data_IF_830323124621
#
_entry.id   IF_830323124621
#
_cell.length_a   1.000
_cell.length_b   1.000
_cell.length_c   1.000
_cell.angle_alpha   90.00
_cell.angle_beta   90.00
_cell.angle_gamma   90.00
#
_symmetry.space_group_name_H-M   'P 1'
#
loop_
_entity.id
_entity.type
_entity.pdbx_description
1 polymer ?
#
# COMPACT_ATOMS: atom_id res chain seq x y z
N UNK A 1 7.89 -21.69 7.45
CA UNK A 1 7.70 -20.35 7.61
C UNK A 1 6.63 -19.64 8.42
N UNK A 2 7.00 -19.12 9.72
CA UNK A 2 5.82 -18.78 10.20
C UNK A 2 5.60 -17.28 10.09
N UNK A 3 3.68 -16.96 9.69
CA UNK A 3 3.57 -15.68 10.15
C UNK A 3 4.27 -14.60 10.71
N UNK A 4 4.10 -13.37 10.05
CA UNK A 4 4.73 -12.03 10.62
C UNK A 4 4.06 -11.77 12.05
N UNK A 5 4.93 -11.35 13.12
CA UNK A 5 4.14 -11.16 14.03
C UNK A 5 3.23 -9.54 13.84
N UNK A 6 1.68 -9.28 14.13
CA UNK A 6 1.72 -8.71 13.86
C UNK A 6 1.94 -7.09 14.74
N UNK A 7 2.21 -6.17 13.99
CA UNK A 7 3.28 -5.21 14.66
C UNK A 7 2.04 -3.88 15.10
N UNK A 8 2.43 -2.88 15.90
CA UNK A 8 1.57 -1.58 15.87
C UNK A 8 1.55 -1.15 14.43
N UNK A 9 0.54 -0.11 13.76
CA UNK A 9 0.40 0.38 12.83
C UNK A 9 1.48 1.72 13.33
N UNK A 10 2.53 2.13 12.17
CA UNK A 10 3.75 2.97 12.82
C UNK A 10 2.54 4.12 12.07
N UNK A 11 3.52 5.31 13.07
CA UNK A 11 3.29 6.69 12.31
C UNK A 11 3.19 7.62 11.17
N UNK A 12 2.32 7.68 10.85
CA UNK A 12 2.34 7.96 9.48
C UNK A 12 3.35 9.12 8.95
N UNK A 13 4.35 8.95 7.86
CA UNK A 13 5.57 9.32 7.48
C UNK A 13 4.27 11.00 7.00
N UNK A 14 5.67 11.98 7.14
CA UNK A 14 5.46 13.10 6.62
C UNK A 14 5.31 13.21 5.20
N UNK A 15 4.39 14.44 4.92
CA UNK A 15 3.81 14.81 3.50
C UNK A 15 4.85 14.61 2.53
N UNK A 16 4.93 13.80 1.44
CA UNK A 16 6.56 13.64 0.52
C UNK A 16 6.53 14.78 -0.45
N UNK A 17 8.00 14.97 -0.20
CA UNK A 17 8.73 16.49 -0.98
C UNK A 17 8.33 16.12 -2.45
N UNK A 18 7.73 17.36 -3.54
CA UNK A 18 7.84 17.03 -5.11
C UNK A 18 10.25 17.04 -5.57
N UNK A 19 10.39 16.19 -6.57
CA UNK A 19 9.78 14.72 -6.80
C UNK A 19 8.91 13.91 -6.12
N UNK A 20 8.04 13.21 -6.31
CA UNK A 20 8.18 12.15 -5.09
C UNK A 20 8.81 10.51 -5.36
N UNK A 21 9.61 10.38 -4.45
CA UNK A 21 10.34 9.06 -4.83
C UNK A 21 9.84 8.22 -4.27
N UNK A 22 10.53 6.59 -5.02
CA UNK A 22 10.12 5.61 -4.85
C UNK A 22 10.71 5.09 -2.92
N UNK A 23 9.71 4.13 -2.61
CA UNK A 23 10.55 3.61 -1.08
C UNK A 23 11.60 3.96 -0.54
N UNK A 24 12.56 3.76 0.13
CA UNK A 24 13.87 3.56 0.59
C UNK A 24 13.96 1.97 1.31
N UNK A 25 14.89 1.44 1.61
CA UNK A 25 15.24 0.15 2.09
C UNK A 25 14.71 0.38 3.87
N UNK A 26 14.88 2.13 4.26
CA UNK A 26 14.45 2.27 5.88
C UNK A 26 12.91 1.76 5.61
N UNK A 27 12.13 2.48 4.61
CA UNK A 27 10.24 2.99 4.35
C UNK A 27 10.32 1.48 4.61
N UNK A 28 10.87 0.07 3.40
CA UNK A 28 10.39 -1.03 3.56
C UNK A 28 10.21 -1.32 5.49
N UNK A 29 11.17 -1.20 6.21
CA UNK A 29 11.42 -1.99 7.51
C UNK A 29 10.08 -0.90 7.95
N UNK A 30 10.09 0.05 8.24
CA UNK A 30 9.76 1.35 9.08
C UNK A 30 8.04 1.19 9.11
N UNK A 31 7.69 0.94 7.45
CA UNK A 31 6.24 1.37 6.92
C UNK A 31 5.49 0.21 6.30
N UNK A 32 6.17 -0.71 5.15
CA UNK A 32 5.84 -1.63 4.42
C UNK A 32 5.62 -2.81 5.89
N UNK A 33 6.53 -3.47 6.10
CA UNK A 33 6.42 -4.28 6.72
C UNK A 33 5.72 -4.69 8.21
N UNK A 34 5.08 -3.40 8.71
CA UNK A 34 4.34 -3.85 10.02
C UNK A 34 2.93 -3.23 8.61
N UNK A 35 2.76 -2.47 7.53
CA UNK A 35 1.01 -3.14 7.25
C UNK A 35 1.14 -4.38 6.70
N UNK A 36 2.07 -5.23 5.93
CA UNK A 36 2.25 -6.25 5.85
C UNK A 36 1.92 -7.30 6.70
N UNK A 37 2.48 -6.91 8.25
CA UNK A 37 2.02 -7.76 9.31
C UNK A 37 0.25 -7.99 9.45
N UNK A 38 -0.16 -6.73 9.25
CA UNK A 38 -1.39 -6.31 9.07
C UNK A 38 -2.41 -6.57 7.84
N UNK A 39 -2.14 -7.72 7.29
CA UNK A 39 -2.79 -8.22 6.07
C UNK A 39 -2.82 -7.41 4.62
N UNK A 40 -2.18 -6.22 4.86
CA UNK A 40 -2.07 -5.66 3.35
C UNK A 40 -0.99 -6.63 2.79
N UNK A 41 -0.90 -6.71 1.10
CA UNK A 41 0.20 -7.11 0.52
C UNK A 41 0.27 -6.40 -0.63
N UNK A 42 1.61 -7.12 -1.29
CA UNK A 42 2.50 -5.91 -2.19
C UNK A 42 1.90 -6.92 -3.53
N UNK A 43 1.80 -6.14 -4.72
CA UNK A 43 0.97 -6.92 -5.65
C UNK A 43 1.71 -6.24 -7.15
N UNK A 44 1.30 -6.98 -8.23
CA UNK A 44 1.76 -6.33 -9.68
C UNK A 44 0.64 -5.67 -10.49
N UNK A 45 0.95 -5.02 -10.79
CA UNK A 45 0.10 -3.75 -12.01
C UNK A 45 0.60 -4.64 -12.76
N UNK A 46 -1.05 -5.65 -13.74
CA UNK A 46 -0.29 -6.33 -15.04
C UNK A 46 -0.30 -4.81 -16.03
N UNK A 47 -1.10 -3.67 -16.01
CA UNK A 47 -0.66 -2.64 -17.44
C UNK A 47 0.77 -2.31 -17.36
N UNK A 48 0.95 -2.47 -18.66
CA UNK A 48 1.85 -2.18 -19.23
C UNK A 48 2.43 -1.13 -19.73
N UNK A 49 3.54 -0.26 -18.59
CA UNK A 49 4.74 0.72 -19.04
C UNK A 49 5.44 0.38 -19.20
N UNK A 50 6.07 0.29 -20.47
CA UNK A 50 7.39 -0.68 -20.24
C UNK A 50 7.62 -2.18 -19.47
N UNK A 51 8.85 -2.35 -19.39
CA UNK A 51 9.62 -3.77 -18.85
C UNK A 51 9.32 -3.08 -17.40
N UNK A 52 9.32 -2.08 -16.45
CA UNK A 52 9.22 -2.14 -15.57
C UNK A 52 8.48 -2.93 -14.68
N UNK A 53 8.89 -3.54 -13.60
CA UNK A 53 7.89 -4.25 -12.95
C UNK A 53 7.38 -3.08 -11.85
N UNK A 54 5.65 -2.62 -11.69
CA UNK A 54 5.02 -1.75 -10.91
C UNK A 54 3.84 -2.32 -9.80
N UNK A 55 4.55 -2.17 -8.68
CA UNK A 55 4.17 -2.61 -7.26
C UNK A 55 3.10 -2.14 -6.94
N UNK A 56 1.95 -2.97 -6.18
CA UNK A 56 1.10 -1.57 -5.51
C UNK A 56 0.93 -2.31 -4.12
N UNK A 57 0.33 -1.47 -3.29
CA UNK A 57 -0.27 -1.82 -2.07
C UNK A 57 -1.85 -2.42 -1.89
N UNK A 58 -1.90 -3.72 -1.62
CA UNK A 58 -2.99 -3.83 -1.71
C UNK A 58 -3.59 -4.70 -0.41
N UNK A 59 -5.19 -4.15 -0.44
CA UNK A 59 -5.86 -5.24 0.92
C UNK A 59 -7.34 -5.23 0.94
N UNK A 60 -7.98 -6.31 1.35
CA UNK A 60 -9.05 -6.55 0.80
C UNK A 60 -9.49 -6.62 2.67
N UNK A 61 -10.89 -5.46 2.28
CA UNK A 61 -11.60 -5.52 3.77
C UNK A 61 -13.13 -6.14 3.58
N UNK A 62 -13.91 -6.94 4.99
CA UNK A 62 -14.62 -7.35 4.76
C UNK A 62 -15.61 -6.75 5.69
N UNK A 63 -16.90 -6.51 5.81
CA UNK A 63 -17.92 -5.58 6.69
C UNK A 63 -19.11 -6.62 6.76
N UNK A 64 -20.13 -6.32 7.38
CA UNK A 64 -21.24 -7.12 7.40
C UNK A 64 -22.48 -7.51 6.50
N UNK A 65 -22.32 -6.03 6.02
CA UNK A 65 -23.30 -5.94 5.01
C UNK A 65 -22.71 -4.64 3.78
N UNK A 66 -23.92 -4.06 2.85
CA UNK A 66 -22.99 -3.02 1.85
C UNK A 66 -23.32 -2.10 2.46
N UNK A 67 -23.91 -1.61 3.46
CA UNK A 67 -24.54 -0.35 4.07
C UNK A 67 -22.47 0.36 4.59
N UNK A 68 -22.22 -0.53 5.22
CA UNK A 68 -20.69 -0.98 6.03
C UNK A 68 -19.88 -0.54 4.82
N UNK A 69 -19.93 -0.85 3.55
CA UNK A 69 -18.83 -0.89 2.25
C UNK A 69 -19.29 0.48 2.19
N UNK A 70 -20.38 1.08 1.94
CA UNK A 70 -20.66 2.23 1.72
C UNK A 70 -20.04 4.04 2.61
N UNK A 71 -20.13 3.57 3.31
CA UNK A 71 -19.87 4.44 4.74
C UNK A 71 -18.24 4.22 4.59
N UNK A 72 -17.70 2.98 4.74
CA UNK A 72 -16.24 3.13 4.54
C UNK A 72 -15.85 3.53 3.55
N UNK A 73 -16.22 3.33 2.03
CA UNK A 73 -16.01 3.79 0.93
C UNK A 73 -15.86 5.35 0.56
N UNK A 74 -16.92 5.86 1.51
CA UNK A 74 -17.16 7.22 1.89
C UNK A 74 -15.96 8.16 2.31
N UNK A 75 -15.26 7.46 3.18
CA UNK A 75 -14.31 7.74 4.29
C UNK A 75 -13.12 7.52 3.50
N UNK A 76 -12.85 6.53 3.02
CA UNK A 76 -11.62 6.38 1.58
C UNK A 76 -11.80 7.22 0.57
N UNK A 77 -13.15 8.05 0.40
CA UNK A 77 -13.10 9.15 -0.77
C UNK A 77 -12.14 10.45 -0.08
N UNK A 78 -12.67 10.22 0.80
CA UNK A 78 -12.42 12.04 2.05
C UNK A 78 -10.39 11.51 2.34
N UNK A 79 -10.55 10.39 2.36
CA UNK A 79 -8.94 10.07 2.59
C UNK A 79 -8.08 10.82 1.20
N UNK A 80 -8.63 10.08 0.11
CA UNK A 80 -8.42 10.05 -1.32
C UNK A 80 -8.06 11.75 -1.79
N UNK A 81 -9.43 13.25 -1.26
CA UNK A 81 -9.26 14.40 -1.35
C UNK A 81 -7.73 14.91 -0.59
N UNK A 82 -8.31 14.59 0.84
CA UNK A 82 -6.91 15.19 1.58
C UNK A 82 -5.78 14.90 1.51
N UNK A 83 -5.57 13.55 0.78
CA UNK A 83 -4.14 13.23 0.49
C UNK A 83 -3.73 14.04 -0.90
N UNK A 84 -4.45 14.02 -1.73
CA UNK A 84 -4.37 14.33 -3.53
C UNK A 84 -3.58 13.34 -3.83
N UNK A 85 -4.52 11.67 -3.53
CA UNK A 85 -3.78 10.82 -3.85
C UNK A 85 -5.15 9.67 -4.13
N UNK A 86 -4.89 8.78 -5.46
CA UNK A 86 -6.43 8.08 -5.72
C UNK A 86 -5.64 6.80 -5.32
N UNK A 87 -6.73 5.67 -4.82
CA UNK A 87 -6.13 4.46 -5.25
C UNK A 87 -7.49 4.21 -6.39
N UNK A 88 -7.17 2.99 -6.74
CA UNK A 88 -8.36 1.86 -7.66
C UNK A 88 -8.94 1.35 -6.38
N UNK A 89 -10.26 1.35 -6.21
CA UNK A 89 -11.09 0.54 -5.63
C UNK A 89 -12.12 -0.31 -6.46
N UNK A 90 -12.68 -1.34 -5.62
CA UNK A 90 -13.30 -2.85 -6.08
C UNK A 90 -14.12 -3.28 -4.62
N UNK A 91 -15.67 -2.90 -5.41
CA UNK A 91 -16.53 -3.02 -4.17
C UNK A 91 -17.27 -4.95 -4.79
N UNK A 92 -17.46 -4.86 -3.82
CA UNK A 92 -18.17 -6.69 -3.78
C UNK A 92 -19.03 -6.93 -3.08
N UNK A 93 -20.37 -6.54 -2.64
CA UNK A 93 -21.60 -6.89 -1.96
C UNK A 93 -21.00 -5.99 -0.23
N UNK A 94 -20.02 -7.17 0.21
CA UNK A 94 -19.64 -7.09 1.74
C UNK A 94 -18.20 -6.30 1.51
N UNK A 95 -17.95 -6.80 0.61
CA UNK A 95 -16.11 -6.56 0.77
C UNK A 95 -15.85 -5.67 -0.37
N UNK A 96 -14.43 -4.97 0.27
CA UNK A 96 -13.46 -3.47 -0.72
C UNK A 96 -12.29 -3.84 -0.61
N UNK A 97 -11.71 -4.12 -2.16
CA UNK A 97 -10.61 -4.24 -2.54
C UNK A 97 -10.04 -2.93 -2.61
N UNK A 98 -8.63 -2.30 -2.06
CA UNK A 98 -8.08 -1.45 -2.29
C UNK A 98 -6.34 -1.54 -2.59
N UNK A 99 -6.15 -0.69 -3.93
CA UNK A 99 -5.17 -0.86 -4.82
C UNK A 99 -4.44 0.28 -4.97
N UNK A 100 -3.37 0.91 -4.30
CA UNK A 100 -2.85 2.16 -4.23
C UNK A 100 -1.21 2.09 -5.18
N UNK A 101 -0.98 2.73 -5.44
CA UNK A 101 0.97 2.91 -6.21
C UNK A 101 0.71 4.56 -6.89
N UNK A 102 1.38 5.02 -7.00
CA UNK A 102 1.61 6.26 -7.01
C UNK A 102 2.27 6.41 -8.92
N UNK A 103 1.30 6.97 -9.64
CA UNK A 103 1.69 7.25 -11.49
C UNK A 103 2.84 8.14 -11.42
N UNK A 104 3.06 8.76 -10.62
CA UNK A 104 3.65 10.10 -10.49
C UNK A 104 4.89 10.07 -9.43
N UNK A 105 5.40 8.79 -9.54
CA UNK A 105 7.18 8.31 -8.78
C UNK A 105 8.23 8.34 -9.50
N UNK A 106 9.24 8.71 -8.93
CA UNK A 106 10.50 8.81 -9.90
C UNK A 106 11.96 8.08 -8.97
N UNK A 107 12.17 7.61 -9.74
CA UNK A 107 13.81 6.83 -9.45
C UNK A 107 15.00 7.80 -9.82
N UNK A 108 16.09 7.73 -9.44
CA UNK A 108 17.29 8.42 -10.12
C UNK A 108 18.22 7.02 -10.61
N UNK A 109 18.48 7.22 -11.98
CA UNK A 109 19.03 6.41 -13.30
C UNK A 109 20.51 7.37 -13.00
N UNK A 110 21.50 6.27 -12.85
CA UNK A 110 22.94 6.81 -13.44
C UNK A 110 23.47 6.54 -14.47
N UNK A 111 23.32 7.89 -15.52
CA UNK A 111 23.77 8.59 -16.53
C UNK A 111 25.07 8.59 -16.80
N UNK A 112 25.81 7.62 -17.26
CA UNK A 112 27.44 8.10 -17.03
C UNK A 112 27.85 7.95 -15.67
N UNK A 113 29.23 8.80 -15.83
CA UNK A 113 30.23 8.12 -14.61
C UNK A 113 29.52 9.69 -13.73
N UNK A 114 28.77 10.76 -13.40
CA UNK A 114 28.50 11.57 -12.35
C UNK A 114 27.47 11.83 -12.50
N UNK A 115 26.06 12.11 -13.67
CA UNK A 115 24.83 12.51 -13.49
C UNK A 115 23.64 11.50 -13.09
N UNK A 116 23.12 11.84 -11.77
CA UNK A 116 21.85 11.31 -11.23
C UNK A 116 20.55 12.10 -12.21
N UNK A 117 19.74 11.46 -12.88
CA UNK A 117 18.55 12.37 -13.79
C UNK A 117 17.62 11.49 -13.15
N UNK A 118 16.50 12.21 -12.47
CA UNK A 118 14.83 11.72 -12.16
C UNK A 118 14.55 11.20 -12.96
N UNK A 119 13.94 10.23 -13.10
CA UNK A 119 13.19 9.52 -14.15
C UNK A 119 11.87 8.95 -13.16
N UNK A 120 11.03 9.36 -14.11
CA UNK A 120 9.60 9.03 -13.90
C UNK A 120 9.13 7.56 -13.97
N UNK A 121 8.91 6.77 -12.96
CA UNK A 121 8.46 5.19 -12.73
C UNK A 121 7.64 5.20 -11.87
N UNK A 122 6.56 4.94 -12.28
CA UNK A 122 5.09 4.67 -11.27
C UNK A 122 5.70 3.29 -10.29
N UNK A 123 5.24 3.62 -9.10
CA UNK A 123 5.43 2.30 -8.22
C UNK A 123 4.69 3.00 -6.69
N UNK A 124 5.70 2.18 -5.46
CA UNK A 124 5.29 2.59 -4.21
C UNK A 124 6.49 3.31 -3.56
N UNK A 125 5.60 4.88 -3.01
CA UNK A 125 6.32 5.84 -2.18
C UNK A 125 5.34 5.74 -0.80
N UNK A 126 5.93 6.71 -0.11
CA UNK A 126 5.53 7.01 1.12
C UNK A 126 4.11 8.07 0.91
N UNK A 127 3.86 8.15 -0.14
CA UNK A 127 2.15 8.72 -0.53
C UNK A 127 1.28 7.22 -0.76
N UNK A 128 1.50 5.99 -1.12
CA UNK A 128 0.67 5.04 -0.85
C UNK A 128 1.17 4.18 0.76
N UNK A 129 2.20 4.59 1.22
CA UNK A 129 2.05 4.04 2.51
C UNK A 129 0.95 4.85 3.60
N UNK A 130 1.39 6.54 3.49
CA UNK A 130 0.52 7.29 4.21
C UNK A 130 -1.39 6.90 3.89
N UNK A 131 -1.35 7.10 3.00
CA UNK A 131 -2.54 6.11 2.37
C UNK A 131 -3.11 4.93 2.93
N UNK A 132 -2.05 3.85 2.93
CA UNK A 132 -2.58 2.54 3.82
C UNK A 132 -2.47 2.61 5.19
N UNK A 133 -1.92 3.53 5.74
CA UNK A 133 -1.88 4.18 7.13
C UNK A 133 -3.16 4.82 7.38
N UNK A 134 -3.52 5.15 6.94
CA UNK A 134 -5.49 6.43 7.36
C UNK A 134 -6.31 5.29 6.97
N UNK A 135 -6.07 4.60 5.48
CA UNK A 135 -7.51 3.59 5.53
C UNK A 135 -7.63 2.52 6.74
N UNK A 136 -6.45 2.02 7.04
CA UNK A 136 -5.93 1.50 8.74
C UNK A 136 -7.07 1.67 9.39
N UNK A 137 -6.64 2.97 10.11
CA UNK A 137 -6.98 3.76 11.33
C UNK A 137 -8.40 3.75 10.94
N UNK A 138 -8.95 3.97 9.47
CA UNK A 138 -10.50 4.13 9.30
C UNK A 138 -11.12 2.73 9.81
N UNK A 139 -10.57 1.92 9.25
CA UNK A 139 -11.02 0.72 9.48
C UNK A 139 -10.99 0.06 10.71
N UNK A 140 -9.99 0.18 11.69
CA UNK A 140 -9.97 0.00 13.18
C UNK A 140 -11.21 0.86 13.72
N UNK A 141 -11.87 1.86 13.27
CA UNK A 141 -12.96 2.53 13.95
C UNK A 141 -14.29 1.66 13.84
N UNK A 142 -14.14 0.82 12.51
CA UNK A 142 -15.38 0.39 11.98
C UNK A 142 -15.48 -0.89 12.87
N UNK A 143 -14.39 -1.47 13.14
CA UNK A 143 -13.98 -2.74 14.05
C UNK A 143 -14.30 -2.63 15.13
N UNK A 144 -13.66 -1.89 15.54
CA UNK A 144 -14.64 -0.95 17.10
C UNK A 144 -16.20 -0.73 17.33
N UNK A 145 -16.75 -0.74 15.74
CA UNK A 145 -18.19 -0.77 15.74
C UNK A 145 -18.90 -1.93 16.06
N UNK A 146 -18.12 -2.93 15.52
CA UNK A 146 -18.42 -4.53 15.24
C UNK A 146 -19.13 -4.80 14.29
N UNK A 147 -18.75 -3.39 12.86
CA UNK A 147 -19.21 -3.31 11.50
C UNK A 147 -18.76 -4.05 10.87
N UNK A 148 -17.36 -4.77 11.00
CA UNK A 148 -16.13 -5.75 9.94
C UNK A 148 -16.71 -7.03 10.70
N UNK A 149 -16.03 -7.76 9.73
CA UNK A 149 -16.05 -9.38 9.20
C UNK A 149 -14.46 -9.68 9.62
N UNK A 150 -14.51 -10.49 11.18
CA UNK A 150 -12.63 -10.63 11.18
C UNK A 150 -12.57 -11.86 10.14
N UNK A 151 -11.51 -12.22 8.75
CA UNK A 151 -10.85 -12.77 8.50
C UNK A 151 -9.89 -12.91 8.33
N UNK A 152 -8.77 -13.89 8.66
CA UNK A 152 -7.45 -14.28 8.33
C UNK A 152 -7.18 -14.80 6.82
N UNK A 153 -6.72 -14.80 5.57
CA UNK A 153 -6.65 -15.31 4.42
C UNK A 153 -5.86 -16.47 4.48
N UNK A 154 -5.94 -17.88 4.45
CA UNK A 154 -5.53 -18.94 4.80
C UNK A 154 -4.19 -19.28 4.25
N UNK A 155 -4.05 -17.95 3.52
CA UNK A 155 -2.36 -18.52 2.99
C UNK A 155 -1.83 -17.33 3.18
N UNK A 156 -2.11 -16.71 4.34
CA UNK A 156 -1.62 -15.21 4.93
C UNK A 156 0.30 -15.45 4.76
N UNK A 157 0.50 -16.51 5.60
CA UNK A 157 2.23 -16.20 5.49
C UNK A 157 2.49 -15.87 4.13
N UNK A 158 2.29 -17.11 3.28
CA UNK A 158 2.58 -17.03 1.63
C UNK A 158 2.72 -15.63 0.99
N UNK A 159 1.44 -15.18 1.61
CA UNK A 159 1.31 -13.60 0.83
C UNK A 159 1.98 -12.92 1.64
N UNK A 160 2.45 -13.04 3.04
CA UNK A 160 3.05 -11.65 4.22
C UNK A 160 4.49 -12.45 2.91
N UNK A 161 5.31 -13.63 3.20
CA UNK A 161 6.76 -13.81 2.17
C UNK A 161 6.93 -13.00 0.67
N UNK A 162 5.66 -13.39 0.30
CA UNK A 162 5.82 -12.75 -1.43
C UNK A 162 6.11 -11.28 -1.34
N UNK A 163 5.03 -10.96 -0.68
CA UNK A 163 4.59 -9.06 -0.45
C UNK A 163 6.23 -8.84 -0.25
N UNK A 164 7.07 -9.21 0.78
CA UNK A 164 8.35 -8.59 1.28
C UNK A 164 9.02 -9.25 0.30
N UNK A 165 9.34 -10.72 -0.27
CA UNK A 165 10.53 -11.11 -1.02
C UNK A 165 9.98 -9.91 -2.50
N UNK A 166 8.93 -9.52 -3.12
CA UNK A 166 8.54 -8.73 -3.81
C UNK A 166 9.44 -7.23 -3.75
N UNK A 167 8.63 -6.73 -2.69
CA UNK A 167 9.30 -4.89 -2.16
C UNK A 167 10.90 -5.12 -2.23
N UNK A 168 11.14 -6.32 -1.53
CA UNK A 168 12.66 -6.20 -1.40
C UNK A 168 13.36 -6.06 -2.83
N UNK A 169 13.04 -7.34 -3.83
CA UNK A 169 13.58 -7.14 -4.81
C UNK A 169 13.69 -5.82 -6.09
N UNK A 170 12.67 -5.36 -5.83
CA UNK A 170 12.27 -3.75 -6.23
C UNK A 170 13.09 -2.71 -6.00
N UNK A 171 13.59 -2.73 -4.58
CA UNK A 171 13.93 -1.19 -4.17
C UNK A 171 14.64 -1.63 -3.20
N UNK A 172 16.06 -3.24 -3.01
CA UNK A 172 17.01 -3.02 -2.24
C UNK A 172 18.19 -3.36 -3.16
N UNK A 173 17.79 -2.92 -4.42
CA UNK A 173 18.81 -3.31 -5.25
C UNK A 173 19.74 -2.00 -6.24
N UNK A 174 19.44 -0.95 -5.40
CA UNK A 174 19.57 0.54 -5.88
C UNK A 174 20.96 1.06 -5.48
#
# INVERSE_FOLDING_TARGET
MSPLEVQNLPEIPPFPTKPTHHISLEDITTYIQPLVSRQWTVGHICTGVGENEILSLERRYKFKGFNDVMDFVQGVADISRAEKHHARIVIEYSTVDIFSHTHSAYTFDRVGERKLEPKKVPGLTRRDVRFAIKIEELHETFKERGRTVQSVPADLTQLQHRSMKSVLRRYSQK
#
